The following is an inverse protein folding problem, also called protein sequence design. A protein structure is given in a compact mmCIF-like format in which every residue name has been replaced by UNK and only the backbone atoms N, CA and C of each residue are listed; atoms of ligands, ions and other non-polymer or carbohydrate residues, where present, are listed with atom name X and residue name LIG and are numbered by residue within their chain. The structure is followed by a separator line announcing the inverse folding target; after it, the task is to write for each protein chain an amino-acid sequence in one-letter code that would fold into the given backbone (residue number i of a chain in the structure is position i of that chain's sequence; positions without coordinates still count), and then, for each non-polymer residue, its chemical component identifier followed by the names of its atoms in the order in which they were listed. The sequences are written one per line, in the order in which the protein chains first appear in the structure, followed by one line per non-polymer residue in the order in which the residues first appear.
data_IF_723937113450
#
_entry.id   IF_723937113450
#
_cell.length_a   1.000
_cell.length_b   1.000
_cell.length_c   1.000
_cell.angle_alpha   90.00
_cell.angle_beta   90.00
_cell.angle_gamma   90.00
#
_symmetry.space_group_name_H-M   'P 1'
#
loop_
_entity.id
_entity.type
_entity.pdbx_description
1 polymer ?
#
# COMPACT_ATOMS: atom_id res chain seq x y z
N UNK A 1 -61.97 56.94 -43.74
CA UNK A 1 -60.68 57.11 -43.84
C UNK A 1 -60.02 55.81 -42.68
N UNK A 2 -59.96 54.51 -43.47
CA UNK A 2 -59.38 53.37 -42.61
C UNK A 2 -58.54 53.49 -42.21
N UNK A 3 -57.96 53.14 -40.64
CA UNK A 3 -56.79 52.91 -40.31
C UNK A 3 -56.47 51.50 -40.17
N UNK A 4 -55.95 50.85 -40.62
CA UNK A 4 -55.75 49.24 -40.63
C UNK A 4 -54.11 49.02 -39.86
N UNK A 5 -54.50 48.99 -38.53
CA UNK A 5 -53.87 48.79 -37.55
C UNK A 5 -52.73 47.12 -37.82
N UNK A 6 -51.53 47.51 -38.09
CA UNK A 6 -50.21 46.77 -38.43
C UNK A 6 -50.41 46.16 -36.72
N UNK A 7 -50.45 44.63 -36.72
CA UNK A 7 -50.35 43.63 -35.82
C UNK A 7 -49.05 43.24 -35.81
N UNK A 8 -48.33 43.94 -34.75
CA UNK A 8 -46.72 43.83 -34.51
C UNK A 8 -46.23 42.66 -33.61
N UNK A 9 -45.02 41.78 -33.41
CA UNK A 9 -45.25 40.50 -32.86
C UNK A 9 -44.87 39.70 -31.87
N UNK A 10 -46.46 39.56 -31.38
CA UNK A 10 -46.41 38.59 -30.15
C UNK A 10 -46.07 37.79 -30.53
N UNK A 11 -45.95 36.77 -31.22
CA UNK A 11 -45.86 35.29 -31.39
C UNK A 11 -44.06 34.61 -30.92
N UNK A 12 -43.57 36.25 -31.86
CA UNK A 12 -41.63 36.08 -31.41
C UNK A 12 -41.47 36.20 -29.92
N UNK A 13 -42.14 37.11 -29.43
CA UNK A 13 -41.46 37.51 -28.00
C UNK A 13 -42.14 36.47 -26.57
N UNK A 14 -43.17 35.35 -27.56
CA UNK A 14 -43.25 34.32 -26.71
C UNK A 14 -42.59 32.80 -26.56
N UNK A 15 -41.91 33.00 -27.92
CA UNK A 15 -41.26 32.34 -28.54
C UNK A 15 -39.94 32.14 -27.68
N UNK A 16 -39.94 33.16 -27.53
CA UNK A 16 -38.33 33.67 -27.28
C UNK A 16 -38.39 33.75 -25.34
N UNK A 17 -39.68 33.99 -24.66
CA UNK A 17 -39.54 33.69 -23.45
C UNK A 17 -39.36 32.20 -23.06
N UNK A 18 -40.23 31.19 -23.93
CA UNK A 18 -40.10 29.80 -23.70
C UNK A 18 -38.78 29.54 -24.14
N UNK A 19 -38.13 29.91 -24.84
CA UNK A 19 -36.63 29.52 -24.94
C UNK A 19 -35.74 29.75 -23.83
N UNK A 20 -35.74 30.75 -23.66
CA UNK A 20 -35.24 31.61 -22.17
C UNK A 20 -35.50 30.38 -20.76
N UNK A 21 -36.98 29.83 -20.93
CA UNK A 21 -37.35 29.04 -19.67
C UNK A 21 -36.97 28.28 -19.94
N UNK A 22 -36.58 27.29 -20.90
CA UNK A 22 -36.02 26.23 -21.40
C UNK A 22 -35.16 25.79 -21.41
N UNK A 23 -34.22 26.74 -21.52
CA UNK A 23 -32.74 27.36 -20.73
C UNK A 23 -32.24 27.17 -19.73
N UNK A 24 -33.43 27.99 -18.66
CA UNK A 24 -33.41 28.06 -17.49
C UNK A 24 -33.57 26.84 -16.10
N UNK A 25 -34.46 25.94 -16.90
CA UNK A 25 -34.80 24.56 -16.69
C UNK A 25 -33.60 23.72 -17.02
N UNK A 26 -33.05 23.64 -17.99
CA UNK A 26 -31.61 22.69 -18.36
C UNK A 26 -30.90 23.19 -17.63
N UNK A 27 -30.14 24.45 -17.21
CA UNK A 27 -29.39 25.15 -15.77
C UNK A 27 -29.70 24.65 -14.54
N UNK A 28 -31.12 24.17 -14.66
CA UNK A 28 -31.24 23.67 -12.81
C UNK A 28 -31.02 22.40 -13.19
N UNK A 29 -31.27 21.46 -13.96
CA UNK A 29 -31.38 19.93 -14.19
C UNK A 29 -29.88 20.08 -14.13
N UNK A 30 -28.81 20.55 -14.75
CA UNK A 30 -27.50 20.20 -14.85
C UNK A 30 -26.88 20.60 -12.98
N UNK A 31 -27.17 21.45 -12.98
CA UNK A 31 -26.67 22.24 -11.33
C UNK A 31 -27.06 21.11 -10.60
N UNK A 32 -28.50 20.33 -10.43
CA UNK A 32 -28.91 19.44 -9.39
C UNK A 32 -27.68 18.21 -10.01
N UNK A 33 -28.02 18.03 -10.77
CA UNK A 33 -27.23 16.70 -11.55
C UNK A 33 -25.67 17.07 -10.86
N UNK A 34 -25.42 18.15 -10.98
CA UNK A 34 -23.30 18.09 -10.45
C UNK A 34 -23.42 17.97 -9.21
N UNK A 35 -24.28 18.80 -8.46
CA UNK A 35 -24.46 18.58 -7.23
C UNK A 35 -24.80 17.36 -6.56
N UNK A 36 -25.73 16.31 -6.90
CA UNK A 36 -25.88 15.13 -7.01
C UNK A 36 -24.58 14.29 -6.78
N UNK A 37 -23.86 14.43 -7.96
CA UNK A 37 -22.59 13.39 -8.06
C UNK A 37 -21.70 13.87 -6.82
N UNK A 38 -21.46 15.57 -6.37
CA UNK A 38 -20.55 15.65 -5.64
C UNK A 38 -21.06 14.73 -4.41
N UNK A 39 -22.11 15.01 -4.32
CA UNK A 39 -23.09 14.36 -3.02
C UNK A 39 -22.94 12.35 -2.78
N UNK A 40 -23.10 12.37 -4.00
CA UNK A 40 -22.75 11.00 -4.27
C UNK A 40 -21.29 10.46 -3.81
N UNK A 41 -20.54 11.18 -4.55
CA UNK A 41 -18.87 10.62 -4.38
C UNK A 41 -18.28 11.21 -2.90
N UNK A 42 -18.89 12.50 -2.22
CA UNK A 42 -18.75 12.39 -0.76
C UNK A 42 -19.06 11.43 0.08
N UNK A 43 -20.34 10.59 -0.24
CA UNK A 43 -21.17 9.94 0.70
C UNK A 43 -20.77 8.38 0.50
N UNK A 44 -19.73 8.41 -0.95
CA UNK A 44 -18.94 7.38 -1.50
C UNK A 44 -17.80 7.36 -0.21
N UNK A 45 -17.13 8.20 -0.79
CA UNK A 45 -15.68 8.28 0.16
C UNK A 45 -15.99 8.54 1.75
N UNK A 46 -16.96 9.32 2.35
CA UNK A 46 -17.34 8.85 3.94
C UNK A 46 -17.37 7.41 3.90
N UNK A 47 -18.36 6.75 3.12
CA UNK A 47 -18.62 5.56 3.75
C UNK A 47 -17.58 4.50 3.81
N UNK A 48 -16.46 4.19 2.90
CA UNK A 48 -15.27 3.79 2.07
C UNK A 48 -14.24 4.39 3.61
N UNK A 49 -14.26 5.67 4.31
CA UNK A 49 -13.71 5.77 5.32
C UNK A 49 -14.15 5.20 6.96
N UNK A 50 -15.37 4.64 6.77
CA UNK A 50 -15.56 3.94 7.57
C UNK A 50 -14.37 2.83 8.25
N UNK A 51 -13.18 2.83 8.97
CA UNK A 51 -12.49 2.38 9.72
C UNK A 51 -13.43 1.23 10.18
N UNK A 52 -12.62 0.08 10.11
CA UNK A 52 -13.79 -1.33 10.39
C UNK A 52 -13.94 -0.99 12.39
N UNK A 53 -15.08 -1.06 12.25
CA UNK A 53 -15.10 -0.94 13.99
C UNK A 53 -14.71 -1.99 14.27
N UNK A 54 -13.58 -1.66 15.10
CA UNK A 54 -12.55 -2.82 16.07
C UNK A 54 -13.63 -3.90 16.91
N UNK A 55 -14.25 -4.69 16.85
CA UNK A 55 -15.32 -5.37 17.06
C UNK A 55 -14.28 -6.21 18.45
N UNK A 56 -14.18 -6.34 19.55
CA UNK A 56 -13.43 -6.84 20.36
C UNK A 56 -13.85 -8.46 20.08
N UNK A 57 -12.89 -9.09 18.85
CA UNK A 57 -12.57 -10.08 18.77
C UNK A 57 -11.23 -10.84 19.89
N UNK A 58 -11.38 -11.21 20.76
CA UNK A 58 -10.17 -12.05 21.42
C UNK A 58 -9.33 -12.82 20.54
N UNK A 59 -8.98 -11.99 19.65
CA UNK A 59 -8.03 -12.41 18.90
C UNK A 59 -6.77 -13.46 19.96
N UNK A 60 -6.70 -14.47 19.60
CA UNK A 60 -5.66 -15.41 20.37
C UNK A 60 -4.62 -14.66 19.81
N UNK A 61 -3.31 -13.97 20.42
CA UNK A 61 -2.36 -13.43 20.33
C UNK A 61 -0.96 -14.52 19.95
N UNK A 62 -0.54 -14.62 18.93
CA UNK A 62 0.11 -16.08 18.81
C UNK A 62 1.44 -15.28 18.49
N UNK A 63 2.51 -15.32 19.96
CA UNK A 63 3.93 -14.55 19.62
C UNK A 63 5.25 -15.63 18.50
N UNK A 64 5.47 -14.63 17.68
CA UNK A 64 6.55 -15.61 16.80
C UNK A 64 5.86 -16.72 15.64
N UNK A 65 5.16 -16.01 15.26
CA UNK A 65 4.37 -16.52 14.06
C UNK A 65 5.25 -16.80 12.27
N UNK A 66 6.36 -15.62 12.78
CA UNK A 66 7.73 -15.68 11.80
C UNK A 66 8.20 -17.19 12.04
N UNK A 67 8.61 -17.65 13.18
CA UNK A 67 9.86 -18.38 13.37
C UNK A 67 9.00 -20.00 12.63
N UNK A 68 9.78 -20.48 11.66
CA UNK A 68 9.76 -22.05 11.22
C UNK A 68 9.71 -22.81 12.72
N UNK A 69 9.03 -23.92 12.33
CA UNK A 69 9.43 -25.33 13.65
C UNK A 69 10.33 -25.77 13.45
N UNK A 70 11.66 -26.18 14.44
CA UNK A 70 12.82 -26.82 14.10
C UNK A 70 12.59 -28.08 13.98
N UNK A 71 13.51 -28.35 12.97
CA UNK A 71 14.09 -29.90 12.55
C UNK A 71 14.66 -30.48 13.23
N UNK A 72 14.84 -31.67 13.67
CA UNK A 72 15.74 -32.66 14.42
C UNK A 72 16.93 -33.28 14.34
N UNK A 73 16.74 -32.69 12.81
CA UNK A 73 18.19 -33.33 11.77
C UNK A 73 19.05 -32.81 11.70
N UNK A 74 18.93 -31.56 11.52
CA UNK A 74 19.20 -30.46 11.07
C UNK A 74 20.40 -29.84 12.34
N UNK A 75 21.83 -29.18 12.22
CA UNK A 75 22.46 -28.55 12.94
C UNK A 75 22.00 -26.85 13.08
N UNK A 76 21.84 -26.35 13.71
CA UNK A 76 21.06 -24.81 13.42
C UNK A 76 22.16 -23.99 15.22
N UNK A 77 22.56 -23.09 15.16
CA UNK A 77 22.59 -22.29 16.56
C UNK A 77 21.35 -20.90 15.26
N UNK A 78 20.37 -20.89 16.28
CA UNK A 78 19.13 -19.60 16.68
C UNK A 78 19.93 -18.13 17.04
N UNK A 79 20.05 -16.92 16.49
CA UNK A 79 20.96 -16.34 17.24
C UNK A 79 19.47 -14.91 16.50
N UNK A 80 19.83 -14.02 17.67
CA UNK A 80 18.44 -13.04 17.56
C UNK A 80 19.07 -11.79 17.79
N UNK A 81 18.68 -10.98 16.58
CA UNK A 81 19.20 -9.66 15.93
C UNK A 81 17.53 -8.58 16.00
N UNK A 82 18.14 -7.34 16.36
CA UNK A 82 16.74 -6.49 16.33
C UNK A 82 15.79 -6.95 15.53
N UNK A 83 15.91 -6.95 14.27
CA UNK A 83 15.23 -6.78 13.09
C UNK A 83 15.19 -8.19 12.39
N UNK A 84 15.64 -9.81 12.33
CA UNK A 84 15.64 -10.57 12.13
C UNK A 84 16.21 -11.38 13.33
N UNK A 85 15.29 -13.19 12.73
CA UNK A 85 16.21 -13.79 13.52
C UNK A 85 16.69 -14.82 12.44
N UNK A 86 18.18 -15.44 12.75
CA UNK A 86 18.76 -16.57 11.60
C UNK A 86 18.80 -18.02 12.46
N UNK A 87 18.58 -18.74 11.90
CA UNK A 87 19.02 -20.28 12.14
C UNK A 87 20.08 -20.65 11.19
N UNK A 88 21.26 -20.79 11.80
CA UNK A 88 22.88 -20.85 11.05
C UNK A 88 23.34 -21.85 11.35
N UNK A 89 23.88 -22.65 10.19
CA UNK A 89 24.33 -23.82 9.97
C UNK A 89 25.71 -23.78 9.31
N UNK A 90 26.71 -24.10 10.93
CA UNK A 90 28.15 -24.13 10.73
C UNK A 90 28.30 -24.89 10.22
N UNK A 91 27.92 -26.26 9.88
CA UNK A 91 28.64 -27.37 8.80
C UNK A 91 28.37 -26.84 7.15
N UNK A 92 27.40 -26.50 6.73
CA UNK A 92 27.61 -25.66 5.77
C UNK A 92 28.05 -23.75 5.16
N UNK A 93 28.44 -23.01 6.31
CA UNK A 93 28.58 -21.81 6.55
C UNK A 93 27.48 -20.66 5.99
N UNK A 94 26.29 -21.48 6.33
CA UNK A 94 24.91 -20.98 5.55
C UNK A 94 23.72 -20.46 6.57
N UNK A 95 23.16 -19.84 6.60
CA UNK A 95 21.80 -20.04 7.32
C UNK A 95 20.86 -21.24 6.73
N UNK A 96 20.20 -21.96 7.08
CA UNK A 96 19.26 -22.30 7.11
C UNK A 96 17.99 -21.74 7.22
N UNK A 97 17.51 -20.39 7.80
CA UNK A 97 16.51 -19.36 7.30
C UNK A 97 16.59 -18.28 8.06
N UNK A 98 16.37 -17.44 7.62
CA UNK A 98 16.48 -16.42 7.89
C UNK A 98 14.49 -15.59 8.60
N UNK A 99 14.15 -15.15 9.12
CA UNK A 99 12.77 -14.49 9.66
C UNK A 99 12.77 -13.35 9.77
N UNK A 100 11.42 -12.36 9.94
CA UNK A 100 11.72 -11.48 10.43
C UNK A 100 9.87 -10.79 10.40
N UNK A 101 9.69 -10.02 10.96
CA UNK A 101 8.33 -9.35 10.97
C UNK A 101 8.56 -7.88 10.01
N UNK A 102 7.56 -8.36 9.50
CA UNK A 102 7.06 -6.59 8.42
C UNK A 102 6.09 -6.05 8.83
N UNK A 103 5.88 -5.11 9.25
CA UNK A 103 4.67 -4.26 9.39
C UNK A 103 4.32 -3.35 8.40
N UNK A 104 3.34 -2.60 8.39
CA UNK A 104 3.13 -1.41 7.27
C UNK A 104 3.79 -0.31 7.82
N UNK A 105 4.68 -0.19 8.56
CA UNK A 105 5.19 1.39 9.07
C UNK A 105 6.74 1.10 8.54
N UNK A 106 7.07 -0.16 8.68
CA UNK A 106 8.27 -0.85 8.11
C UNK A 106 8.82 -0.22 6.97
N UNK A 107 7.25 -0.85 6.15
CA UNK A 107 8.17 -0.80 4.66
C UNK A 107 7.83 0.63 3.50
N UNK A 108 8.57 1.79 5.10
CA UNK A 108 8.91 3.10 4.44
C UNK A 108 10.42 3.53 4.55
N UNK A 109 10.81 2.42 4.86
CA UNK A 109 12.11 2.41 5.53
C UNK A 109 13.56 3.50 4.30
N UNK A 110 14.33 3.87 4.53
CA UNK A 110 15.05 4.72 3.47
C UNK A 110 16.53 4.56 3.24
N UNK A 111 17.01 3.24 3.80
CA UNK A 111 18.14 2.69 4.52
C UNK A 111 18.86 2.22 3.02
N UNK A 112 20.07 2.32 2.69
CA UNK A 112 20.42 1.53 1.28
C UNK A 112 21.07 0.62 1.44
N UNK A 113 20.70 -0.37 0.81
CA UNK A 113 22.03 -1.65 0.64
C UNK A 113 23.29 -1.31 0.68
N UNK A 114 23.77 -1.96 2.24
CA UNK A 114 25.36 -1.89 2.09
C UNK A 114 25.98 -2.99 0.96
N UNK A 115 27.79 -2.84 0.36
CA UNK A 115 28.26 -3.95 -0.25
C UNK A 115 29.23 -4.38 0.73
N UNK A 116 29.05 -3.80 2.26
CA UNK A 116 29.85 -4.83 3.46
C UNK A 116 29.21 -5.82 4.03
N UNK A 117 30.27 -6.68 3.57
CA UNK A 117 29.82 -7.89 3.99
C UNK A 117 30.40 -8.09 5.23
N UNK A 118 30.21 -8.55 6.35
CA UNK A 118 30.86 -8.86 7.97
C UNK A 118 30.49 -9.92 8.41
N UNK A 119 31.33 -10.68 8.88
CA UNK A 119 31.01 -12.17 9.76
C UNK A 119 30.51 -11.43 11.26
N UNK A 120 29.03 -11.86 11.26
CA UNK A 120 28.26 -11.78 12.28
C UNK A 120 29.28 -12.37 13.85
N UNK A 121 29.54 -11.68 14.61
CA UNK A 121 30.32 -11.99 15.74
C UNK A 121 29.49 -13.02 17.09
N UNK A 122 28.14 -12.94 16.82
CA UNK A 122 27.15 -13.98 17.77
C UNK A 122 27.55 -15.18 17.11
N UNK A 123 27.96 -15.45 15.81
CA UNK A 123 28.22 -17.24 15.04
C UNK A 123 29.27 -17.41 16.42
N UNK A 124 29.04 -18.88 16.20
CA UNK A 124 30.18 -19.76 16.96
C UNK A 124 30.80 -20.66 15.64
N UNK A 125 32.16 -20.73 16.01
CA UNK A 125 32.61 -21.86 15.10
C UNK A 125 32.97 -20.82 13.81
N UNK A 126 32.93 -21.48 12.64
CA UNK A 126 33.24 -21.21 11.18
C UNK A 126 32.26 -20.52 10.62
N UNK A 127 32.68 -18.98 9.80
CA UNK A 127 31.52 -18.15 9.00
C UNK A 127 32.39 -18.22 7.50
N UNK A 128 31.51 -17.87 6.94
CA UNK A 128 31.81 -17.49 5.21
C UNK A 128 32.43 -16.16 5.39
N UNK A 129 33.58 -16.24 4.55
CA UNK A 129 34.79 -15.06 4.62
C UNK A 129 34.95 -14.68 2.88
N UNK A 130 35.11 -13.49 2.64
CA UNK A 130 35.18 -12.68 1.71
C UNK A 130 35.89 -13.36 0.42
N UNK A 131 37.39 -14.11 1.32
CA UNK A 131 37.96 -14.74 0.39
C UNK A 131 37.31 -16.24 -0.51
N UNK A 132 36.23 -16.62 0.60
CA UNK A 132 36.17 -17.65 -0.02
C UNK A 132 34.64 -17.41 -1.50
N UNK A 133 34.51 -16.35 -1.53
CA UNK A 133 33.28 -15.97 -3.01
C UNK A 133 34.88 -15.48 -3.89
N UNK A 134 35.84 -15.21 -3.65
CA UNK A 134 36.93 -14.60 -4.59
C UNK A 134 37.16 -15.50 -5.68
N UNK A 135 36.99 -15.46 -7.12
CA UNK A 135 37.29 -16.20 -8.33
C UNK A 135 36.12 -17.80 -7.96
N UNK A 136 35.46 -17.54 -7.44
CA UNK A 136 34.58 -18.82 -7.76
C UNK A 136 33.21 -18.58 -8.52
N UNK A 137 32.73 -18.00 -8.92
CA UNK A 137 31.65 -17.33 -10.05
C UNK A 137 30.68 -17.13 -9.31
N UNK A 138 30.54 -16.82 -7.93
CA UNK A 138 29.61 -16.66 -7.13
C UNK A 138 29.58 -15.42 -6.49
N UNK A 139 28.65 -14.47 -6.03
CA UNK A 139 28.61 -13.94 -5.55
C UNK A 139 27.91 -13.42 -3.99
N UNK A 140 27.83 -13.02 -3.40
CA UNK A 140 27.30 -12.40 -1.95
C UNK A 140 25.83 -11.93 -2.07
N UNK A 141 24.70 -12.03 -1.15
CA UNK A 141 24.19 -11.61 -1.07
C UNK A 141 23.13 -11.14 0.53
N UNK A 142 22.46 -10.54 0.51
CA UNK A 142 21.63 -10.51 1.81
C UNK A 142 20.14 -11.71 2.01
N UNK A 143 19.67 -12.02 2.79
CA UNK A 143 18.89 -12.58 3.17
C UNK A 143 17.31 -11.39 3.65
N UNK A 144 17.84 -10.68 4.57
CA UNK A 144 16.91 -9.63 4.86
C UNK A 144 17.00 -8.52 4.11
N UNK A 145 16.21 -7.82 3.45
CA UNK A 145 16.50 -6.61 2.79
C UNK A 145 16.82 -5.37 4.42
N UNK A 146 17.54 -4.32 3.62
CA UNK A 146 18.11 -3.48 4.68
C UNK A 146 17.35 -2.06 4.57
N UNK A 147 16.00 -1.92 3.86
CA UNK A 147 15.12 -1.09 3.99
C UNK A 147 13.74 -1.03 4.36
N UNK A 148 13.72 -2.49 5.36
CA UNK A 148 12.32 -2.97 6.17
C UNK A 148 12.63 -2.14 7.43
#
# INVERSE_FOLDING_TARGET
MVQTKKKRPVRKKREKKKEKSLRLVLRCFIFLFLLGTVLFFACQCFCVRQQPEHKNVDIATYPKLEIPQSLSNRREQIIFHTSYTVSYNELWRLPNWVAYELTRSETRGTEKRSNRFIADPQIKGASAANKDYLHSGYDKGHLAPAAD
#
